data_IF_728899250578
#
_entry.id   IF_728899250578
#
_cell.length_a   1.000
_cell.length_b   1.000
_cell.length_c   1.000
_cell.angle_alpha   90.00
_cell.angle_beta   90.00
_cell.angle_gamma   90.00
#
_symmetry.space_group_name_H-M   'P 1'
#
loop_
_entity.id
_entity.type
_entity.pdbx_description
1 polymer ?
#
# COMPACT_ATOMS: atom_id res chain seq x y z
N UNK A 1 13.29 17.50 -0.61
CA UNK A 1 13.07 16.85 -0.71
C UNK A 1 11.75 15.67 -0.59
N UNK A 2 10.98 15.48 0.26
CA UNK A 2 10.30 15.19 1.20
C UNK A 2 9.52 13.55 0.47
N UNK A 3 9.94 12.60 -0.55
CA UNK A 3 9.43 11.41 -0.25
C UNK A 3 9.09 10.41 -0.03
N UNK A 4 9.95 10.75 1.54
CA UNK A 4 10.05 9.78 2.78
C UNK A 4 8.32 9.70 3.39
N UNK A 5 7.28 10.74 3.07
CA UNK A 5 6.35 11.18 4.11
C UNK A 5 5.07 10.05 3.68
N UNK A 6 4.66 10.62 2.16
CA UNK A 6 3.85 9.67 1.68
C UNK A 6 3.78 7.67 1.50
N UNK A 7 4.61 7.42 1.23
CA UNK A 7 4.44 5.60 1.74
C UNK A 7 3.95 5.33 3.54
N UNK A 8 4.28 6.18 3.78
CA UNK A 8 4.33 5.90 5.05
C UNK A 8 2.89 6.31 5.74
N UNK A 9 2.50 7.06 5.05
CA UNK A 9 0.92 7.40 5.32
C UNK A 9 0.00 6.46 4.75
N UNK A 10 0.67 6.05 3.51
CA UNK A 10 -0.25 4.94 2.59
C UNK A 10 -0.16 3.77 3.44
N UNK A 11 0.91 3.45 4.11
CA UNK A 11 1.02 2.25 4.61
C UNK A 11 0.11 2.46 6.11
N UNK A 12 -0.06 3.57 7.28
CA UNK A 12 -0.45 3.61 8.15
C UNK A 12 -2.07 3.27 7.75
N UNK A 13 -2.45 3.61 6.45
CA UNK A 13 -3.54 3.35 6.46
C UNK A 13 -4.11 1.88 6.05
N UNK A 14 -3.31 1.38 5.89
CA UNK A 14 -3.74 -0.51 5.86
C UNK A 14 -4.84 -0.32 7.06
N UNK A 15 -4.68 -0.07 7.62
CA UNK A 15 -5.44 -0.07 9.08
C UNK A 15 -7.17 -0.22 8.63
N UNK A 16 -7.27 0.60 7.63
CA UNK A 16 -8.56 1.40 7.64
C UNK A 16 -9.29 -0.15 6.53
N UNK A 17 -8.53 -0.73 6.29
CA UNK A 17 -8.52 -1.95 5.40
C UNK A 17 -9.08 -3.18 6.07
N UNK A 18 -8.46 -3.37 7.57
CA UNK A 18 -8.74 -4.46 8.28
C UNK A 18 -6.98 -4.91 8.58
N UNK A 19 -5.80 -4.10 7.69
CA UNK A 19 -4.90 -4.80 7.88
C UNK A 19 -3.99 -4.29 8.68
N UNK A 20 -3.29 -5.14 9.86
CA UNK A 20 -2.33 -4.17 10.27
C UNK A 20 -1.02 -4.05 9.72
N UNK A 21 -0.61 -2.74 9.36
CA UNK A 21 0.80 -2.18 8.79
C UNK A 21 2.08 -2.94 9.09
N UNK A 22 2.53 -3.29 10.10
CA UNK A 22 3.68 -3.91 10.62
C UNK A 22 3.93 -5.41 10.05
N UNK A 23 2.66 -5.98 9.38
CA UNK A 23 2.54 -7.33 8.86
C UNK A 23 2.97 -7.19 7.97
N UNK A 24 2.72 -5.87 7.17
CA UNK A 24 3.25 -6.08 5.17
C UNK A 24 4.00 -4.95 5.36
N UNK A 25 4.60 -5.20 3.88
CA UNK A 25 5.77 -4.79 3.16
C UNK A 25 4.95 -4.03 1.84
N UNK A 26 5.45 -2.88 1.38
CA UNK A 26 4.85 -2.23 0.78
C UNK A 26 6.21 -1.78 -0.69
N UNK A 27 6.25 -2.48 -1.63
CA UNK A 27 6.81 -1.72 -2.79
C UNK A 27 6.27 -1.23 -3.51
N UNK A 28 6.60 -0.09 -3.99
CA UNK A 28 6.01 0.94 -5.48
C UNK A 28 6.42 0.36 -6.48
N UNK A 29 5.39 0.27 -7.55
CA UNK A 29 5.73 -0.43 -8.72
C UNK A 29 5.54 0.81 -10.11
N UNK A 30 4.80 1.68 -9.60
CA UNK A 30 4.72 2.42 -10.10
C UNK A 30 4.21 3.86 -9.38
N UNK A 31 3.88 5.39 -9.85
CA UNK A 31 3.31 6.75 -8.95
C UNK A 31 1.75 6.14 -9.11
N UNK A 32 1.61 5.17 -9.44
CA UNK A 32 -0.35 4.83 -8.52
C UNK A 32 -0.33 3.73 -8.28
N UNK A 33 0.74 2.44 -8.48
CA UNK A 33 0.62 1.39 -8.05
C UNK A 33 1.61 0.95 -6.81
N UNK A 34 0.95 -0.20 -5.94
CA UNK A 34 2.20 -0.30 -4.59
C UNK A 34 1.80 -2.20 -4.25
N UNK A 35 2.88 -2.98 -4.66
CA UNK A 35 2.87 -4.14 -4.43
C UNK A 35 3.12 -4.19 -2.64
N UNK A 36 1.31 -4.48 -1.84
CA UNK A 36 1.58 -4.59 -1.24
C UNK A 36 1.86 -6.36 -0.80
N UNK A 37 2.32 -6.79 0.40
CA UNK A 37 3.15 -8.65 0.42
C UNK A 37 3.01 -8.44 1.83
N UNK A 38 2.18 -9.72 2.26
CA UNK A 38 2.95 -10.08 3.75
C UNK A 38 3.73 -10.17 3.95
N UNK A 39 4.44 -9.92 5.11
CA UNK A 39 5.71 -10.55 5.61
C UNK A 39 6.02 -12.17 5.73
N UNK A 40 5.04 -12.97 6.58
CA UNK A 40 5.39 -14.42 6.41
C UNK A 40 4.88 -15.14 5.34
N UNK A 41 3.71 -14.69 5.15
CA UNK A 41 2.96 -15.61 3.80
C UNK A 41 3.59 -14.70 2.65
N UNK A 42 3.85 -15.57 1.64
CA UNK A 42 4.19 -15.14 0.35
C UNK A 42 3.20 -14.93 -0.91
N UNK A 43 2.58 -15.74 -0.45
CA UNK A 43 0.95 -16.15 -1.72
C UNK A 43 -0.20 -15.11 -1.19
N UNK A 44 0.33 -14.69 -0.26
CA UNK A 44 -0.96 -13.69 0.28
C UNK A 44 -0.17 -11.94 0.05
N UNK A 45 -0.69 -11.45 -1.32
CA UNK A 45 -0.58 -10.01 -1.05
C UNK A 45 -1.61 -9.45 -2.56
N UNK A 46 -1.20 -7.78 -2.07
CA UNK A 46 -2.58 -7.06 -2.93
C UNK A 46 -1.76 -6.18 -3.35
N UNK A 47 -2.63 -5.49 -4.65
CA UNK A 47 -2.23 -4.62 -5.52
C UNK A 47 -2.88 -3.43 -4.54
N UNK A 48 -2.34 -2.09 -4.65
CA UNK A 48 -3.30 -0.88 -3.95
C UNK A 48 -2.37 -0.21 -5.33
N UNK A 49 -3.73 0.63 -5.24
CA UNK A 49 -4.26 2.15 -6.24
C UNK A 49 -4.02 3.09 -5.54
N UNK A 50 -3.63 3.82 -5.79
CA UNK A 50 -3.01 4.99 -4.64
C UNK A 50 -3.30 6.43 -5.81
N UNK A 51 -4.32 7.58 -5.13
CA UNK A 51 -4.23 8.81 -5.79
C UNK A 51 -3.71 10.03 -5.12
N UNK A 52 -2.24 9.83 -5.87
CA UNK A 52 -1.49 11.12 -5.89
C UNK A 52 -1.57 12.39 -6.77
N UNK A 53 -2.61 12.69 -6.89
CA UNK A 53 -3.42 13.93 -7.20
C UNK A 53 -4.20 14.43 -6.29
N UNK A 54 -4.40 13.95 -5.04
CA UNK A 54 -4.64 14.94 -3.90
C UNK A 54 -3.93 15.35 -3.06
N UNK A 55 -4.07 16.27 -2.36
CA UNK A 55 -2.56 16.55 -1.74
C UNK A 55 -2.43 15.72 -0.24
N UNK A 56 -3.27 15.01 0.30
CA UNK A 56 -3.14 13.67 0.92
C UNK A 56 -3.17 12.08 0.06
N UNK A 57 -2.27 11.78 0.31
CA UNK A 57 -1.97 9.69 -0.40
C UNK A 57 -2.87 9.75 0.32
N UNK A 58 -3.71 9.16 -0.39
CA UNK A 58 -4.58 7.98 -0.20
C UNK A 58 -4.92 6.82 -1.06
N UNK A 59 -5.11 5.29 -0.33
CA UNK A 59 -5.82 3.95 -1.27
C UNK A 59 -7.08 4.46 -1.90
N UNK A 60 -7.23 4.60 -2.93
CA UNK A 60 -8.45 4.37 -3.98
C UNK A 60 -9.03 2.45 -4.00
N UNK A 61 -8.11 1.99 -3.96
CA UNK A 61 -8.58 0.42 -3.58
C UNK A 61 -7.40 -0.57 -3.16
N UNK A 62 -7.55 -1.50 -2.55
CA UNK A 62 -6.63 -2.38 -2.46
C UNK A 62 -7.44 -3.75 -3.34
N UNK A 63 -7.15 -4.25 -4.52
CA UNK A 63 -7.31 -5.92 -4.44
C UNK A 63 -6.59 -6.76 -4.86
N UNK A 64 -7.27 -8.09 -3.87
CA UNK A 64 -6.34 -9.31 -3.43
C UNK A 64 -6.00 -9.59 -4.95
N UNK A 65 -4.30 -10.16 -4.73
CA UNK A 65 -3.86 -10.69 -6.18
C UNK A 65 -3.83 -11.68 -5.52
N UNK A 66 -4.65 -13.11 -6.80
CA UNK A 66 -4.46 -14.39 -6.65
C UNK A 66 -2.63 -14.36 -7.86
N UNK A 67 -2.21 -14.77 -7.52
CA UNK A 67 -1.26 -15.69 -8.82
C UNK A 67 -1.75 -16.64 -10.03
#
# INVERSE_FOLDING_TARGET
MTKTNSLQILKNQLKHFGLNPNEWTMTPQDSRRCLITHRTDKELSFLGYTNLRKPRPEWTTLALRSL
#
